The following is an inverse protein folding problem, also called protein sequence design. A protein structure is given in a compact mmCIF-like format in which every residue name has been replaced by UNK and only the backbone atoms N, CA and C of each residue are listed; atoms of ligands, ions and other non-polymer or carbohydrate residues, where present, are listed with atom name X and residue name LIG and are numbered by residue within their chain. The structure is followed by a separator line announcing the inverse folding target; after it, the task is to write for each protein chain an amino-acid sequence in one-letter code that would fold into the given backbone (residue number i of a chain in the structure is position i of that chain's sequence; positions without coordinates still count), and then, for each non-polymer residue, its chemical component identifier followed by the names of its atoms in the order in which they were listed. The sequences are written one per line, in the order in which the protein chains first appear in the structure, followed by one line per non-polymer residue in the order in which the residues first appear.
data_IF_115622156868
#
_entry.id   IF_115622156868
#
_cell.length_a   1.000
_cell.length_b   1.000
_cell.length_c   1.000
_cell.angle_alpha   90.00
_cell.angle_beta   90.00
_cell.angle_gamma   90.00
#
_symmetry.space_group_name_H-M   'P 1'
#
loop_
_entity.id
_entity.type
_entity.pdbx_description
1 polymer ?
#
# COMPACT_ATOMS: atom_id res chain seq x y z
N UNK A 1 11.87 18.52 -18.26
CA UNK A 1 13.16 19.60 -17.54
C UNK A 1 13.38 19.47 -15.86
N UNK A 2 12.82 18.57 -15.16
CA UNK A 2 13.38 18.32 -13.71
C UNK A 2 14.56 16.65 -13.68
N UNK A 3 14.41 16.06 -14.72
CA UNK A 3 16.04 15.23 -14.73
C UNK A 3 16.57 15.87 -14.51
N UNK A 4 17.78 15.37 -13.32
CA UNK A 4 18.88 15.45 -12.72
C UNK A 4 18.89 16.85 -11.83
N UNK A 5 18.32 17.95 -11.09
CA UNK A 5 18.51 18.25 -10.41
C UNK A 5 18.69 18.37 -8.76
N UNK A 6 19.79 18.79 -8.24
CA UNK A 6 19.49 18.23 -6.73
C UNK A 6 18.11 18.22 -5.51
N UNK A 7 17.56 17.62 -4.75
CA UNK A 7 16.38 17.74 -4.16
C UNK A 7 16.61 18.49 -3.30
N UNK A 8 17.93 18.78 -2.82
CA UNK A 8 18.51 19.55 -1.42
C UNK A 8 18.07 20.88 -1.76
N UNK A 9 18.63 21.20 -3.24
CA UNK A 9 18.79 23.17 -3.18
C UNK A 9 16.66 23.29 -3.29
N UNK A 10 15.41 22.69 -3.23
CA UNK A 10 14.06 23.19 -2.71
C UNK A 10 14.38 23.74 -1.26
N UNK A 11 13.37 24.53 -1.17
CA UNK A 11 13.02 24.96 -0.02
C UNK A 11 11.78 24.76 -0.01
N UNK A 12 10.85 24.73 -0.33
CA UNK A 12 9.39 23.89 -0.25
C UNK A 12 8.92 23.61 -1.24
N UNK A 13 7.82 22.77 -1.02
CA UNK A 13 7.05 22.34 -1.61
C UNK A 13 5.73 22.53 -1.47
N UNK A 14 4.74 21.93 -2.55
CA UNK A 14 3.23 22.70 -2.66
C UNK A 14 2.54 21.26 -3.47
N UNK A 15 1.50 20.46 -2.79
CA UNK A 15 0.23 19.75 -3.21
C UNK A 15 -0.67 19.90 -4.06
N UNK A 16 -0.69 20.21 -5.31
CA UNK A 16 -1.54 21.44 -5.66
C UNK A 16 -3.13 19.98 -6.39
N UNK A 17 -4.36 20.34 -6.33
CA UNK A 17 -5.45 19.89 -7.49
C UNK A 17 -6.17 20.68 -7.89
N UNK A 18 -5.75 20.34 -9.80
CA UNK A 18 -6.73 21.00 -9.94
C UNK A 18 -7.81 20.07 -10.50
N UNK A 19 -9.21 20.47 -10.16
CA UNK A 19 -10.71 19.75 -10.49
C UNK A 19 -11.43 20.48 -11.13
N UNK A 20 -12.11 19.57 -12.45
CA UNK A 20 -13.04 20.08 -13.37
C UNK A 20 -14.24 19.10 -13.76
N UNK A 21 -14.59 19.22 -14.20
CA UNK A 21 -15.97 18.78 -14.96
C UNK A 21 -15.44 18.32 -16.44
N UNK A 22 -15.64 17.45 -17.30
CA UNK A 22 -15.14 16.67 -18.25
C UNK A 22 -16.33 16.60 -19.47
N UNK A 23 -18.06 16.88 -18.53
CA UNK A 23 -19.02 16.50 -19.12
C UNK A 23 -19.50 17.47 -20.39
N UNK A 24 -20.04 17.53 -21.62
CA UNK A 24 -20.22 18.73 -22.25
C UNK A 24 -21.40 19.81 -21.57
N UNK A 25 -22.10 18.83 -20.34
CA UNK A 25 -23.02 19.51 -19.92
C UNK A 25 -22.77 19.93 -18.20
N UNK A 26 -23.29 21.46 -17.84
CA UNK A 26 -23.02 21.61 -16.25
C UNK A 26 -23.31 20.40 -15.41
N UNK A 27 -22.62 20.73 -14.41
CA UNK A 27 -22.58 19.60 -12.91
C UNK A 27 -24.45 20.22 -12.65
N UNK A 28 -24.71 18.81 -12.58
CA UNK A 28 -26.25 18.83 -11.81
C UNK A 28 -26.15 17.83 -10.33
N UNK A 29 -25.63 16.79 -10.52
CA UNK A 29 -24.90 16.07 -9.41
C UNK A 29 -24.04 16.14 -8.59
N UNK A 30 -24.02 15.96 -7.28
CA UNK A 30 -22.81 15.73 -6.33
C UNK A 30 -21.36 16.70 -6.59
N UNK A 31 -21.87 18.17 -6.64
CA UNK A 31 -20.94 19.22 -7.11
C UNK A 31 -19.87 19.07 -5.80
N UNK A 32 -18.48 19.50 -6.10
CA UNK A 32 -17.59 19.89 -5.18
C UNK A 32 -17.32 20.69 -4.22
N UNK A 33 -17.77 20.41 -3.07
CA UNK A 33 -17.63 21.05 -2.38
C UNK A 33 -16.33 21.54 -1.59
N UNK A 34 -15.82 22.70 -0.82
CA UNK A 34 -14.34 23.25 -0.53
C UNK A 34 -14.91 23.95 1.06
N UNK A 35 -14.25 23.18 2.42
CA UNK A 35 -14.02 24.01 3.13
C UNK A 35 -12.99 25.11 3.07
N UNK A 36 -13.53 26.18 3.90
CA UNK A 36 -12.97 27.78 4.18
C UNK A 36 -12.02 27.10 5.32
N UNK A 37 -10.91 26.40 5.08
CA UNK A 37 -10.09 26.44 6.13
C UNK A 37 -9.84 27.70 7.45
N UNK A 38 -10.44 29.24 7.02
CA UNK A 38 -10.41 30.17 8.14
C UNK A 38 -11.35 29.49 9.40
N UNK A 39 -12.55 28.66 8.96
CA UNK A 39 -13.76 28.15 9.66
C UNK A 39 -13.35 26.98 10.18
N UNK A 40 -11.95 26.40 10.30
CA UNK A 40 -11.59 25.56 10.88
C UNK A 40 -11.05 25.62 12.39
N UNK A 41 -11.53 24.82 13.59
CA UNK A 41 -10.44 24.48 15.08
C UNK A 41 -9.37 24.08 14.90
N UNK A 42 -8.18 24.55 14.55
CA UNK A 42 -6.60 23.93 14.37
C UNK A 42 -6.42 23.59 16.12
N UNK A 43 -5.63 22.61 16.29
CA UNK A 43 -5.61 21.31 15.52
C UNK A 43 -6.92 20.71 15.78
N UNK A 44 -7.68 20.90 16.83
CA UNK A 44 -8.88 19.96 17.10
C UNK A 44 -9.49 18.85 15.61
N UNK A 45 -10.27 20.28 14.59
CA UNK A 45 -10.16 19.67 13.14
C UNK A 45 -9.83 18.69 12.61
N UNK A 46 -8.28 18.70 12.70
CA UNK A 46 -7.68 17.90 11.59
C UNK A 46 -7.60 16.55 12.45
N UNK A 47 -7.79 15.84 11.65
CA UNK A 47 -7.79 14.11 12.27
C UNK A 47 -6.61 13.21 11.52
N UNK A 48 -5.36 13.23 11.86
CA UNK A 48 -4.64 12.29 11.31
C UNK A 48 -4.80 10.91 10.77
N UNK A 49 -4.73 10.88 9.87
CA UNK A 49 -5.24 9.40 8.95
C UNK A 49 -4.17 9.00 8.12
N UNK A 50 -3.46 7.62 8.39
CA UNK A 50 -2.76 6.61 7.71
C UNK A 50 -3.11 6.36 6.35
N UNK A 51 -2.26 6.84 5.26
CA UNK A 51 -2.52 6.20 4.00
C UNK A 51 -1.16 5.30 3.63
N UNK A 52 -1.43 4.06 3.75
CA UNK A 52 -0.62 3.13 3.33
C UNK A 52 -0.55 2.82 1.65
N UNK A 53 0.38 3.89 0.95
CA UNK A 53 0.29 3.76 -0.83
C UNK A 53 1.87 1.88 -0.78
N UNK A 54 1.25 1.14 -2.12
CA UNK A 54 2.64 0.37 -1.93
C UNK A 54 3.87 0.54 -2.23
N UNK A 55 4.71 -0.19 -1.92
CA UNK A 55 6.43 0.28 -1.45
C UNK A 55 6.51 0.52 -0.16
N UNK A 56 5.63 -0.37 0.90
CA UNK A 56 5.80 0.30 2.30
C UNK A 56 5.82 1.87 2.61
N UNK A 57 5.42 2.62 1.02
CA UNK A 57 5.42 4.14 1.75
C UNK A 57 4.06 4.72 2.15
N UNK A 58 4.81 5.09 3.89
CA UNK A 58 3.50 5.81 4.47
C UNK A 58 3.13 7.31 4.31
N UNK A 59 1.78 8.27 4.11
CA UNK A 59 1.88 9.02 3.99
C UNK A 59 0.55 9.76 5.09
N UNK A 60 0.66 10.70 6.00
CA UNK A 60 -0.11 11.07 7.08
C UNK A 60 -1.09 11.96 5.67
N UNK A 61 -2.56 12.05 6.08
CA UNK A 61 -3.33 12.65 5.03
C UNK A 61 -4.32 13.04 6.53
N UNK A 62 -5.49 14.31 6.23
CA UNK A 62 -5.95 14.75 7.36
C UNK A 62 -6.99 14.75 7.18
N UNK A 63 -8.38 13.96 7.90
CA UNK A 63 -9.78 13.86 7.62
C UNK A 63 -10.38 15.26 8.74
N UNK A 64 -11.25 15.31 8.28
CA UNK A 64 -12.28 16.58 9.04
C UNK A 64 -13.35 16.41 10.21
N UNK A 65 -12.65 16.48 11.28
CA UNK A 65 -13.80 16.20 12.76
C UNK A 65 -14.79 16.75 12.20
N UNK A 66 -16.50 16.35 12.68
CA UNK A 66 -17.23 16.94 13.00
C UNK A 66 -17.30 17.38 14.02
N UNK A 67 -16.73 17.72 14.85
CA UNK A 67 -17.09 18.63 16.16
C UNK A 67 -17.44 19.66 16.53
N UNK A 68 -16.93 20.33 15.36
CA UNK A 68 -17.32 22.10 14.96
C UNK A 68 -17.94 22.60 13.94
N UNK A 69 -18.98 21.71 13.07
CA UNK A 69 -19.55 21.94 11.93
C UNK A 69 -20.37 22.68 11.93
N UNK A 70 -20.71 23.32 13.01
CA UNK A 70 -21.52 24.51 13.09
C UNK A 70 -20.87 26.23 12.54
N UNK A 71 -19.87 25.68 12.63
CA UNK A 71 -18.67 26.96 12.65
C UNK A 71 -18.06 26.84 11.09
N UNK A 72 -18.29 25.20 10.39
CA UNK A 72 -18.19 25.34 9.08
C UNK A 72 -18.29 25.52 8.10
N UNK A 73 -17.68 26.62 6.96
CA UNK A 73 -18.13 26.95 6.10
C UNK A 73 -17.77 26.43 4.68
N UNK A 74 -18.97 25.83 4.14
CA UNK A 74 -18.45 25.37 3.17
C UNK A 74 -19.28 25.82 1.19
N UNK A 75 -18.54 25.88 0.80
CA UNK A 75 -18.53 26.81 -0.78
C UNK A 75 -18.58 25.69 -1.66
N UNK A 76 -19.16 25.85 -2.87
CA UNK A 76 -19.81 24.58 -3.82
C UNK A 76 -20.18 25.72 -5.05
N UNK A 77 -19.50 25.37 -6.76
CA UNK A 77 -20.08 25.74 -7.48
C UNK A 77 -21.10 25.11 -8.36
N UNK A 78 -22.13 25.17 -8.00
CA UNK A 78 -23.66 24.86 -8.55
C UNK A 78 -23.21 24.95 -10.24
N UNK A 79 -23.85 24.03 -10.94
CA UNK A 79 -23.77 24.70 -12.58
C UNK A 79 -22.36 24.22 -13.25
N UNK A 80 -21.36 23.98 -12.72
CA UNK A 80 -20.18 24.54 -13.40
C UNK A 80 -20.04 23.53 -14.66
N UNK A 81 -19.55 24.41 -15.19
CA UNK A 81 -19.10 23.87 -17.09
C UNK A 81 -17.83 23.86 -17.00
N UNK A 82 -17.76 22.78 -18.56
CA UNK A 82 -16.50 22.31 -18.93
C UNK A 82 -15.47 23.13 -18.81
N UNK A 83 -15.30 24.08 -19.21
CA UNK A 83 -14.59 25.23 -19.33
C UNK A 83 -14.09 26.06 -17.86
N UNK A 84 -14.43 25.39 -16.57
CA UNK A 84 -14.63 26.08 -15.71
C UNK A 84 -13.85 24.83 -14.58
N UNK A 85 -12.20 25.55 -13.72
CA UNK A 85 -11.41 24.70 -13.16
C UNK A 85 -11.38 24.84 -11.50
N UNK A 86 -11.31 24.36 -10.36
CA UNK A 86 -11.35 24.84 -9.47
C UNK A 86 -9.30 24.19 -8.80
N UNK A 87 -8.63 25.15 -8.33
CA UNK A 87 -7.63 24.63 -8.08
C UNK A 87 -7.32 25.12 -6.59
N UNK A 88 -6.64 23.65 -6.09
CA UNK A 88 -6.80 24.21 -4.91
C UNK A 88 -5.49 23.43 -3.98
N UNK A 89 -5.42 23.72 -2.63
CA UNK A 89 -4.10 22.78 -1.61
C UNK A 89 -4.63 21.59 -1.16
N UNK A 90 -4.39 20.87 -1.77
CA UNK A 90 -3.99 18.93 -0.88
C UNK A 90 -2.74 19.36 0.43
N UNK A 91 -1.77 20.24 0.31
CA UNK A 91 -1.09 20.44 1.32
C UNK A 91 0.15 21.49 1.06
N UNK A 92 0.66 22.54 1.83
CA UNK A 92 1.32 22.87 1.58
C UNK A 92 2.95 23.09 3.00
N UNK A 93 3.88 22.57 2.17
CA UNK A 93 4.82 22.15 3.31
C UNK A 93 5.15 23.46 4.60
N UNK A 94 4.89 24.83 3.84
CA UNK A 94 4.97 26.02 4.23
C UNK A 94 4.49 26.57 5.75
N UNK A 95 4.36 25.62 7.09
CA UNK A 95 3.78 26.23 8.07
C UNK A 95 3.95 27.69 8.53
N UNK A 96 4.34 28.01 8.14
CA UNK A 96 4.01 30.18 8.37
C UNK A 96 2.67 30.38 7.46
N UNK A 97 2.35 29.34 6.54
CA UNK A 97 1.20 30.19 5.56
C UNK A 97 0.02 29.82 6.31
N UNK A 98 -1.30 30.29 6.00
CA UNK A 98 -2.42 29.53 6.69
C UNK A 98 -3.03 29.08 5.18
N UNK A 99 -4.55 28.44 4.97
CA UNK A 99 -5.22 27.51 4.32
C UNK A 99 -3.96 26.50 3.90
N UNK A 100 -3.13 25.71 4.56
CA UNK A 100 -2.42 24.91 3.90
C UNK A 100 -2.83 23.37 3.40
N UNK A 101 -3.97 23.43 3.67
CA UNK A 101 -4.91 21.93 3.54
C UNK A 101 -6.15 22.66 3.18
N UNK A 102 -7.07 22.15 2.43
CA UNK A 102 -8.50 22.17 1.67
C UNK A 102 -9.15 20.99 1.67
N UNK A 103 -10.05 21.52 2.51
CA UNK A 103 -10.82 19.32 3.24
C UNK A 103 -11.80 20.01 1.26
N UNK A 104 -12.49 18.89 1.27
CA UNK A 104 -13.39 18.72 0.27
C UNK A 104 -14.06 17.16 -0.24
N UNK A 105 -15.33 17.76 -0.38
CA UNK A 105 -15.81 16.78 -0.68
C UNK A 105 -17.22 16.44 -1.74
N UNK A 106 -17.93 15.30 -2.51
CA UNK A 106 -18.60 16.04 -2.97
C UNK A 106 -20.19 15.87 -2.26
N UNK A 107 -21.16 17.05 -2.23
CA UNK A 107 -22.13 17.01 -1.82
C UNK A 107 -23.33 17.06 -2.68
N UNK A 108 -24.45 16.68 -2.38
CA UNK A 108 -25.79 17.06 -2.67
C UNK A 108 -26.06 18.46 -2.85
N UNK A 109 -26.43 19.08 -4.06
CA UNK A 109 -26.79 20.05 -3.89
C UNK A 109 -28.22 20.47 -3.55
N UNK A 110 -28.56 21.38 -2.55
CA UNK A 110 -29.40 21.47 -2.06
C UNK A 110 -30.09 22.67 -2.75
N UNK A 111 -29.67 22.90 -3.50
CA UNK A 111 -30.93 23.63 -4.74
C UNK A 111 -31.85 22.37 -5.77
N UNK A 112 -31.18 21.16 -5.52
CA UNK A 112 -31.72 20.10 -6.08
C UNK A 112 -33.08 19.56 -5.54
N UNK A 113 -33.98 20.29 -4.92
CA UNK A 113 -35.28 19.73 -3.90
C UNK A 113 -36.12 19.26 -5.46
N UNK A 114 -36.30 17.98 -5.80
CA UNK A 114 -37.71 16.97 -5.32
C UNK A 114 -39.23 17.77 -6.47
N UNK A 115 -38.52 18.01 -7.77
CA UNK A 115 -39.63 18.49 -8.65
C UNK A 115 -39.28 18.06 -10.07
N UNK A 116 -38.13 18.15 -10.55
CA UNK A 116 -38.33 17.54 -12.13
C UNK A 116 -37.02 16.46 -12.50
N UNK A 117 -36.71 15.63 -13.51
CA UNK A 117 -35.90 14.99 -13.75
C UNK A 117 -34.77 14.41 -13.20
N UNK A 118 -34.24 12.87 -12.86
CA UNK A 118 -33.48 12.98 -12.17
C UNK A 118 -31.84 13.37 -12.70
N UNK A 119 -31.54 14.20 -12.09
CA UNK A 119 -30.06 14.65 -12.42
C UNK A 119 -28.76 14.11 -13.52
N UNK A 120 -28.25 14.46 -14.13
CA UNK A 120 -27.37 13.63 -14.66
C UNK A 120 -25.72 13.12 -14.11
N UNK A 121 -25.39 12.21 -14.24
CA UNK A 121 -24.59 11.96 -13.25
C UNK A 121 -23.08 12.96 -13.38
N UNK A 122 -22.52 12.85 -12.65
CA UNK A 122 -20.90 13.98 -12.37
C UNK A 122 -20.17 13.12 -13.31
N UNK A 123 -19.56 13.94 -14.19
CA UNK A 123 -18.20 13.78 -14.93
C UNK A 123 -16.97 14.49 -14.58
N UNK A 124 -16.14 13.92 -13.80
CA UNK A 124 -15.12 14.79 -13.42
C UNK A 124 -13.53 14.40 -13.05
N UNK A 125 -12.63 15.13 -13.71
CA UNK A 125 -11.05 14.45 -13.46
C UNK A 125 -10.54 15.53 -12.48
N UNK A 126 -9.77 14.71 -11.66
CA UNK A 126 -9.26 15.36 -10.55
C UNK A 126 -7.07 15.27 -11.69
N UNK A 127 -6.19 16.63 -11.55
CA UNK A 127 -5.25 16.77 -11.62
C UNK A 127 -4.64 16.83 -10.34
N UNK A 128 -3.08 15.44 -10.48
CA UNK A 128 -2.51 16.09 -9.19
C UNK A 128 -1.18 16.39 -9.46
N UNK A 129 -0.79 17.49 -8.84
CA UNK A 129 0.33 17.91 -8.89
C UNK A 129 1.24 18.47 -7.56
N UNK A 130 2.64 18.04 -7.66
CA UNK A 130 4.03 18.38 -6.37
C UNK A 130 4.70 19.39 -7.13
N UNK A 131 4.64 20.65 -6.51
CA UNK A 131 5.23 21.61 -7.07
C UNK A 131 6.37 22.15 -6.21
N UNK A 132 7.55 22.22 -6.70
CA UNK A 132 8.88 22.34 -6.07
C UNK A 132 9.21 23.80 -6.54
N UNK A 133 9.75 24.84 -5.11
CA UNK A 133 10.10 26.30 -5.42
C UNK A 133 12.26 26.48 -4.18
N UNK A 134 12.46 26.90 -4.96
CA UNK A 134 14.23 27.06 -4.72
C UNK A 134 14.37 28.04 -3.80
N UNK A 135 13.20 29.07 -3.27
CA UNK A 135 13.24 30.01 -2.79
C UNK A 135 11.98 30.44 -1.72
N UNK A 136 12.51 30.34 -0.83
CA UNK A 136 11.16 30.09 0.33
C UNK A 136 11.29 30.82 1.43
N UNK A 137 10.14 31.63 1.59
CA UNK A 137 10.96 32.30 3.57
C UNK A 137 11.00 31.26 4.95
N UNK A 138 10.92 30.17 4.35
CA UNK A 138 11.13 28.53 5.50
C UNK A 138 11.80 27.47 4.47
N UNK A 139 12.73 27.04 5.09
CA UNK A 139 13.05 25.54 4.56
C UNK A 139 12.28 24.60 5.04
N UNK A 140 10.93 24.29 4.56
CA UNK A 140 10.00 23.06 4.66
C UNK A 140 10.29 22.22 3.65
N UNK A 141 11.20 22.08 3.48
CA UNK A 141 11.66 20.38 2.70
C UNK A 141 11.91 19.59 4.16
N UNK A 142 11.66 18.06 3.77
CA UNK A 142 11.42 17.06 4.91
C UNK A 142 13.56 16.75 5.04
N UNK A 143 13.96 16.49 5.99
CA UNK A 143 14.85 16.08 6.38
C UNK A 143 14.65 14.79 6.75
N UNK A 144 16.13 14.21 6.59
CA UNK A 144 16.46 12.62 7.57
C UNK A 144 15.75 12.85 9.16
N UNK A 145 16.28 13.86 9.64
CA UNK A 145 15.74 13.89 11.38
C UNK A 145 14.05 13.96 11.21
N UNK A 146 12.96 15.18 9.99
CA UNK A 146 11.95 14.90 10.27
C UNK A 146 10.92 13.68 10.02
N UNK A 147 11.30 12.84 9.11
CA UNK A 147 11.17 12.03 8.34
C UNK A 147 11.39 10.24 8.95
N UNK A 148 10.03 9.73 9.27
CA UNK A 148 9.96 8.62 10.21
C UNK A 148 11.29 7.64 9.27
N UNK A 149 12.23 7.00 10.01
CA UNK A 149 13.19 5.71 8.94
C UNK A 149 12.20 5.10 8.60
N UNK A 150 11.31 4.66 8.50
CA UNK A 150 10.39 3.96 7.67
C UNK A 150 9.65 4.11 6.81
N UNK A 151 9.72 5.63 6.61
CA UNK A 151 9.22 6.41 5.26
C UNK A 151 10.37 6.71 4.54
N UNK A 152 12.04 6.18 4.97
CA UNK A 152 13.20 6.49 4.25
C UNK A 152 13.09 4.86 3.03
N UNK A 153 12.08 4.77 2.22
CA UNK A 153 12.50 3.39 1.26
C UNK A 153 13.17 4.50 0.46
N UNK A 154 14.47 3.86 0.23
CA UNK A 154 15.42 4.07 -0.61
C UNK A 154 14.73 4.59 -2.35
N UNK A 155 14.95 5.68 -3.44
CA UNK A 155 14.67 5.84 -4.58
C UNK A 155 14.99 4.25 -4.79
N UNK A 156 14.17 3.75 -5.72
CA UNK A 156 14.31 2.82 -6.77
C UNK A 156 13.91 3.14 -7.66
N UNK A 157 14.70 3.58 -8.83
CA UNK A 157 13.98 3.98 -10.23
C UNK A 157 13.14 3.04 -10.69
N UNK A 158 13.14 1.70 -10.70
CA UNK A 158 12.72 0.53 -11.07
C UNK A 158 10.86 1.11 -10.68
N UNK A 159 10.56 2.05 -10.09
CA UNK A 159 9.04 1.97 -9.85
C UNK A 159 8.04 2.93 -10.85
N UNK A 160 8.58 3.53 -12.03
CA UNK A 160 8.22 3.62 -12.94
C UNK A 160 7.90 2.53 -14.28
N UNK A 161 6.83 1.33 -13.46
CA UNK A 161 6.06 0.35 -14.55
C UNK A 161 5.66 0.82 -15.73
N UNK A 162 5.81 1.03 -16.77
CA UNK A 162 5.11 0.57 -18.15
C UNK A 162 3.86 0.11 -17.73
N UNK A 163 2.11 0.76 -17.75
CA UNK A 163 1.48 -0.45 -17.64
C UNK A 163 1.46 -1.47 -18.31
N UNK A 164 1.92 -2.80 -18.16
CA UNK A 164 1.93 -4.21 -18.85
C UNK A 164 1.19 -4.42 -19.59
N UNK A 165 1.06 -4.86 -20.69
CA UNK A 165 -0.15 -4.78 -21.91
C UNK A 165 -0.81 -5.90 -20.94
N UNK A 166 -0.80 -6.38 -19.95
CA UNK A 166 -2.07 -7.16 -19.60
C UNK A 166 -2.67 -6.43 -18.13
N UNK A 167 -2.20 -5.20 -17.94
CA UNK A 167 -2.98 -4.25 -16.87
C UNK A 167 -3.53 -3.31 -17.70
N UNK A 168 -3.85 -3.52 -19.07
CA UNK A 168 -4.22 -2.55 -20.00
C UNK A 168 -5.27 -3.71 -20.76
N UNK A 169 -4.74 -4.78 -21.10
CA UNK A 169 -6.18 -5.96 -21.37
C UNK A 169 -7.24 -5.88 -20.07
N UNK A 170 -6.66 -5.88 -18.83
CA UNK A 170 -7.75 -6.25 -17.30
C UNK A 170 -8.15 -4.76 -17.45
N UNK A 171 -7.85 -3.94 -17.63
CA UNK A 171 -8.81 -2.18 -17.85
C UNK A 171 -9.92 -2.43 -18.68
N UNK A 172 -9.82 -2.83 -19.91
CA UNK A 172 -9.89 -3.08 -21.12
C UNK A 172 -11.38 -4.17 -20.91
N UNK A 173 -11.00 -5.45 -20.34
CA UNK A 173 -12.00 -6.19 -20.44
C UNK A 173 -12.83 -6.39 -18.93
N UNK A 174 -12.47 -5.11 -18.38
CA UNK A 174 -13.64 -4.76 -17.23
C UNK A 174 -14.36 -3.55 -17.65
N UNK A 175 -14.59 -3.53 -19.20
CA UNK A 175 -15.90 -2.48 -19.22
C UNK A 175 -16.77 -3.48 -19.92
N UNK A 176 -16.73 -4.76 -20.45
CA UNK A 176 -17.91 -5.71 -20.72
C UNK A 176 -18.42 -5.93 -20.09
N UNK A 177 -19.86 -5.43 -20.38
CA UNK A 177 -20.55 -5.91 -19.47
C UNK A 177 -21.60 -7.07 -18.52
N UNK A 178 -21.49 -8.08 -19.60
CA UNK A 178 -21.84 -9.54 -19.05
C UNK A 178 -19.86 -10.15 -18.59
N UNK A 179 -19.49 -10.21 -19.25
CA UNK A 179 -17.82 -10.79 -18.53
C UNK A 179 -17.38 -10.29 -17.72
N UNK A 180 -17.10 -8.67 -17.82
CA UNK A 180 -16.46 -8.28 -16.61
C UNK A 180 -16.33 -8.39 -15.57
N UNK A 181 -17.96 -8.96 -14.81
CA UNK A 181 -18.26 -9.44 -13.71
C UNK A 181 -17.68 -10.41 -13.20
N UNK A 182 -17.79 -11.31 -14.10
CA UNK A 182 -17.07 -12.84 -14.10
C UNK A 182 -15.55 -12.79 -13.97
N UNK A 183 -14.89 -12.24 -14.42
CA UNK A 183 -13.69 -11.80 -14.60
C UNK A 183 -12.88 -11.07 -13.70
N UNK A 184 -14.01 -9.88 -13.20
CA UNK A 184 -13.67 -9.02 -12.04
C UNK A 184 -13.13 -10.29 -10.64
N UNK A 185 -14.48 -10.85 -10.45
CA UNK A 185 -13.97 -11.85 -9.50
C UNK A 185 -13.30 -12.80 -9.78
N UNK A 186 -12.96 -13.04 -10.90
CA UNK A 186 -11.71 -14.18 -11.10
C UNK A 186 -10.15 -13.09 -10.94
N UNK A 187 -9.85 -12.32 -11.47
CA UNK A 187 -8.55 -10.97 -11.67
C UNK A 187 -8.56 -10.58 -10.10
N UNK A 188 -9.48 -10.05 -9.48
CA UNK A 188 -9.53 -10.05 -8.36
C UNK A 188 -9.35 -11.09 -6.89
N UNK A 189 -9.11 -12.36 -7.26
CA UNK A 189 -9.07 -13.25 -6.66
C UNK A 189 -7.74 -13.43 -6.17
N UNK A 190 -7.17 -13.57 -4.56
CA UNK A 190 -6.04 -13.86 -4.52
C UNK A 190 -5.04 -14.38 -5.11
N UNK A 191 -5.53 -15.66 -5.32
CA UNK A 191 -5.04 -16.16 -6.11
C UNK A 191 -4.46 -16.06 -7.87
N UNK A 192 -5.11 -15.04 -8.00
CA UNK A 192 -5.10 -14.36 -9.65
C UNK A 192 -4.28 -13.24 -9.59
N UNK A 193 -3.78 -12.87 -8.26
CA UNK A 193 -2.76 -11.64 -8.06
C UNK A 193 -1.37 -12.30 -8.14
N UNK A 194 -1.84 -13.29 -6.65
CA UNK A 194 -0.17 -14.31 -6.96
C UNK A 194 -0.05 -14.76 -7.91
N UNK A 195 -0.79 -15.73 -8.96
CA UNK A 195 -0.27 -15.63 -10.40
C UNK A 195 0.11 -15.25 -11.30
N UNK A 196 -0.36 -13.33 -11.13
CA UNK A 196 0.01 -12.25 -12.23
C UNK A 196 1.18 -12.50 -11.44
N UNK A 197 1.26 -11.92 -10.16
CA UNK A 197 2.68 -11.72 -9.71
C UNK A 197 4.08 -12.93 -9.74
N UNK A 198 3.60 -14.74 -10.04
CA UNK A 198 4.08 -15.42 -10.67
C UNK A 198 4.33 -15.06 -11.85
N UNK A 199 3.92 -14.69 -13.00
CA UNK A 199 4.00 -15.03 -14.30
C UNK A 199 4.34 -13.46 -14.59
N UNK A 200 4.14 -12.53 -13.75
CA UNK A 200 5.28 -10.94 -13.89
C UNK A 200 6.57 -11.91 -13.30
N UNK A 201 7.27 -12.70 -13.75
CA UNK A 201 9.12 -12.85 -13.47
C UNK A 201 10.14 -11.36 -13.82
N UNK A 202 9.62 -10.52 -12.73
CA UNK A 202 10.24 -8.94 -12.20
C UNK A 202 10.88 -9.68 -10.95
N UNK A 203 12.35 -10.27 -11.49
CA UNK A 203 13.51 -10.79 -10.91
C UNK A 203 13.67 -9.51 -10.02
N UNK A 204 13.26 -9.36 -9.02
CA UNK A 204 13.44 -8.34 -8.00
C UNK A 204 14.93 -8.50 -7.49
N UNK A 205 15.88 -8.10 -7.80
CA UNK A 205 17.06 -8.17 -8.81
C UNK A 205 17.61 -7.34 -7.01
N UNK A 206 17.40 -6.79 -5.91
CA UNK A 206 17.88 -6.35 -4.89
C UNK A 206 17.11 -7.08 -3.85
N UNK A 207 18.82 -7.80 -2.86
CA UNK A 207 18.56 -8.62 -1.96
C UNK A 207 19.31 -7.73 -0.75
N UNK A 208 18.31 -7.05 0.12
CA UNK A 208 19.18 -6.23 0.98
C UNK A 208 20.19 -7.14 1.65
N UNK A 209 21.42 -6.42 1.92
CA UNK A 209 22.42 -7.20 2.92
C UNK A 209 22.13 -7.71 4.40
N UNK A 210 22.74 -8.65 4.82
CA UNK A 210 22.12 -9.54 6.20
C UNK A 210 22.25 -8.71 7.34
N UNK A 211 21.57 -7.98 7.98
CA UNK A 211 21.11 -6.82 9.35
C UNK A 211 22.28 -7.15 10.19
N UNK A 212 23.03 -8.53 10.15
CA UNK A 212 23.73 -8.70 11.41
C UNK A 212 23.08 -9.32 12.49
N UNK A 213 21.71 -9.31 12.65
CA UNK A 213 20.91 -10.08 13.60
C UNK A 213 20.00 -10.60 13.17
N UNK A 214 20.00 -11.93 13.59
CA UNK A 214 19.23 -13.00 13.03
C UNK A 214 17.59 -12.50 13.56
N UNK A 215 17.41 -11.66 14.69
CA UNK A 215 15.94 -11.48 15.36
C UNK A 215 15.03 -10.87 14.03
N UNK A 216 15.68 -9.84 13.48
CA UNK A 216 14.41 -8.89 12.31
C UNK A 216 14.16 -9.90 11.22
N UNK A 217 14.15 -10.96 11.73
CA UNK A 217 13.71 -11.98 9.80
C UNK A 217 12.71 -12.79 11.03
N UNK A 218 12.55 -12.69 11.87
CA UNK A 218 11.35 -13.68 13.03
C UNK A 218 10.16 -13.32 12.23
N UNK A 219 9.78 -12.10 12.09
CA UNK A 219 8.54 -11.63 11.84
C UNK A 219 8.19 -12.35 10.69
N UNK A 220 8.87 -11.88 9.96
CA UNK A 220 8.80 -12.71 8.22
C UNK A 220 8.54 -14.28 8.04
N UNK A 221 9.06 -15.24 8.66
CA UNK A 221 9.32 -16.41 8.64
C UNK A 221 8.09 -17.27 9.28
N UNK A 222 8.01 -16.58 9.84
CA UNK A 222 6.34 -16.59 11.22
C UNK A 222 5.18 -16.32 10.15
N UNK A 223 5.16 -15.28 9.55
CA UNK A 223 4.06 -14.72 8.62
C UNK A 223 3.86 -15.86 7.62
N UNK A 224 5.24 -16.82 6.84
CA UNK A 224 5.42 -17.13 5.53
C UNK A 224 4.93 -18.93 6.41
N UNK A 225 4.89 -19.14 7.65
CA UNK A 225 4.54 -20.61 8.24
C UNK A 225 2.83 -20.41 8.05
N UNK A 226 2.46 -18.76 8.67
CA UNK A 226 1.08 -18.88 9.07
C UNK A 226 0.17 -18.84 7.46
N UNK A 227 0.87 -18.47 6.56
CA UNK A 227 0.25 -18.32 5.51
C UNK A 227 0.02 -19.58 4.62
N UNK A 228 0.96 -21.02 5.14
CA UNK A 228 1.26 -22.04 4.49
C UNK A 228 -0.42 -22.59 4.13
N UNK A 229 -1.36 -22.66 4.80
CA UNK A 229 -2.49 -22.98 4.53
C UNK A 229 -3.05 -22.64 3.14
N UNK A 230 -2.94 -21.82 2.11
CA UNK A 230 -2.92 -20.64 1.23
C UNK A 230 -2.45 -21.11 0.41
N UNK A 231 -1.10 -21.80 0.88
CA UNK A 231 -0.55 -22.38 -0.94
C UNK A 231 -1.43 -23.05 -1.83
N UNK A 232 -0.52 -22.75 -2.93
CA UNK A 232 -0.56 -23.90 -4.10
C UNK A 232 -0.96 -25.26 -3.50
N UNK A 233 -1.74 -26.73 -4.17
CA UNK A 233 -1.99 -27.71 -4.15
C UNK A 233 -0.51 -28.52 -3.92
N UNK A 234 -0.09 -28.07 -4.73
CA UNK A 234 1.12 -29.18 -5.15
C UNK A 234 2.32 -28.58 -4.58
N UNK A 235 2.28 -27.06 -4.26
CA UNK A 235 3.43 -26.93 -2.91
C UNK A 235 3.32 -27.16 -1.70
N UNK A 236 2.20 -27.58 -0.92
CA UNK A 236 1.27 -28.13 0.10
C UNK A 236 1.87 -29.97 0.11
N UNK A 237 1.77 -30.50 -1.01
CA UNK A 237 1.92 -31.77 -1.17
C UNK A 237 3.57 -31.86 -1.18
N UNK A 238 4.05 -31.23 -1.77
CA UNK A 238 5.78 -31.38 -1.25
C UNK A 238 6.25 -31.10 -0.39
N UNK A 239 6.07 -30.23 0.66
CA UNK A 239 6.17 -29.59 1.80
C UNK A 239 5.50 -31.31 2.42
N UNK A 240 4.53 -31.52 2.45
CA UNK A 240 4.26 -32.53 3.36
C UNK A 240 5.03 -33.96 3.13
N UNK A 241 5.62 -34.39 1.71
CA UNK A 241 5.96 -35.57 1.51
C UNK A 241 7.43 -35.31 2.22
N UNK A 242 8.08 -34.28 2.04
CA UNK A 242 9.06 -33.59 2.72
C UNK A 242 9.36 -33.94 3.86
N UNK A 243 8.81 -33.08 4.94
CA UNK A 243 7.75 -33.44 6.10
C UNK A 243 8.02 -34.98 6.71
N UNK A 244 7.56 -35.51 5.81
CA UNK A 244 6.93 -37.17 6.26
C UNK A 244 8.18 -38.07 5.80
N UNK A 245 9.11 -37.53 5.08
CA UNK A 245 10.25 -38.08 4.35
C UNK A 245 11.38 -37.88 6.12
N UNK A 246 11.11 -37.15 6.64
CA UNK A 246 12.31 -37.03 8.22
C UNK A 246 11.94 -38.03 9.58
N UNK A 247 13.08 -38.77 9.85
CA UNK A 247 12.56 -39.53 11.04
C UNK A 247 12.03 -38.65 12.44
N UNK A 248 12.88 -37.61 12.55
CA UNK A 248 12.14 -37.07 13.79
C UNK A 248 11.78 -35.44 13.78
N UNK A 249 10.77 -35.53 14.98
CA UNK A 249 9.85 -34.23 14.54
C UNK A 249 11.20 -33.00 14.31
N UNK A 250 11.85 -33.03 14.93
CA UNK A 250 13.40 -32.02 15.34
C UNK A 250 14.04 -31.63 13.85
N UNK A 251 13.88 -33.03 12.98
CA UNK A 251 14.46 -32.91 11.52
C UNK A 251 13.47 -32.25 10.88
N UNK A 252 12.38 -32.53 10.77
CA UNK A 252 11.08 -32.25 9.92
C UNK A 252 11.21 -30.37 10.46
N UNK A 253 11.28 -30.14 11.04
CA UNK A 253 10.94 -28.74 11.36
C UNK A 253 12.62 -28.02 11.10
N UNK A 254 13.56 -28.20 11.51
CA UNK A 254 14.92 -28.24 11.03
C UNK A 254 15.17 -27.98 9.91
N UNK A 255 14.58 -28.90 8.89
CA UNK A 255 14.62 -29.21 7.17
C UNK A 255 13.51 -28.13 6.52
N UNK A 256 12.86 -28.14 7.33
CA UNK A 256 11.71 -27.36 6.27
C UNK A 256 11.83 -25.50 6.90
N UNK A 257 12.71 -25.36 8.56
CA UNK A 257 13.00 -23.77 8.80
C UNK A 257 14.28 -23.94 7.42
N UNK A 258 15.10 -24.45 7.34
CA UNK A 258 16.74 -24.34 6.45
C UNK A 258 15.44 -24.18 4.95
N UNK A 259 14.77 -25.23 4.59
CA UNK A 259 14.23 -25.05 3.30
C UNK A 259 13.58 -23.43 2.89
N UNK A 260 13.09 -22.85 3.77
CA UNK A 260 12.03 -21.64 3.72
C UNK A 260 13.48 -20.38 3.94
N UNK A 261 14.46 -20.31 4.52
CA UNK A 261 15.52 -19.50 5.01
C UNK A 261 16.55 -19.14 3.60
N UNK A 262 16.46 -20.74 3.01
CA UNK A 262 17.45 -20.83 2.10
C UNK A 262 16.70 -19.72 0.57
N UNK A 263 15.34 -19.86 0.59
CA UNK A 263 14.72 -19.06 -0.29
C UNK A 263 15.03 -19.27 -2.02
N UNK A 264 15.35 -20.59 -2.34
CA UNK A 264 15.61 -20.95 -3.76
C UNK A 264 14.65 -20.08 -4.48
N UNK A 265 13.38 -19.98 -4.18
CA UNK A 265 12.63 -18.86 -5.37
C UNK A 265 13.02 -17.51 -5.34
N UNK A 266 13.57 -16.51 -3.98
CA UNK A 266 14.05 -15.88 -4.08
C UNK A 266 12.62 -14.38 -2.90
N UNK A 267 11.52 -15.27 -2.69
CA UNK A 267 10.70 -14.41 -2.42
C UNK A 267 10.75 -13.72 -0.91
N UNK A 268 11.37 -14.39 0.05
CA UNK A 268 12.20 -13.92 1.55
C UNK A 268 12.84 -12.94 1.41
N UNK A 269 13.72 -13.17 0.21
CA UNK A 269 15.01 -11.84 0.02
C UNK A 269 16.53 -12.43 0.48
N UNK A 270 16.63 -13.49 1.43
CA UNK A 270 17.49 -14.06 1.85
C UNK A 270 18.48 -15.19 1.30
N UNK A 271 17.52 -15.26 -0.26
CA UNK A 271 18.76 -16.21 -1.12
C UNK A 271 20.10 -16.21 -1.04
N UNK A 272 20.58 -14.55 -1.62
CA UNK A 272 21.35 -14.17 -1.37
C UNK A 272 22.71 -14.50 -0.09
N UNK A 273 22.12 -14.64 0.70
CA UNK A 273 23.05 -14.16 1.94
C UNK A 273 23.55 -15.25 1.63
N UNK A 274 24.94 -15.39 3.12
CA UNK A 274 26.18 -15.93 3.23
C UNK A 274 25.04 -17.35 4.20
N UNK A 275 25.94 -18.43 3.76
CA UNK A 275 26.05 -19.82 4.51
C UNK A 275 25.51 -19.38 6.00
N UNK A 276 26.79 -18.93 6.46
CA UNK A 276 26.60 -18.92 8.58
C UNK A 276 25.43 -18.04 8.71
N UNK A 277 25.25 -16.57 7.86
CA UNK A 277 24.11 -15.64 8.02
C UNK A 277 22.89 -16.55 8.07
N UNK A 278 22.70 -17.38 7.34
CA UNK A 278 20.85 -17.68 6.67
C UNK A 278 21.10 -19.23 8.23
N UNK A 279 22.06 -19.23 8.33
CA UNK A 279 22.01 -20.51 9.91
C UNK A 279 21.77 -19.59 10.64
N UNK A 280 22.22 -18.63 11.04
CA UNK A 280 21.39 -17.92 12.24
C UNK A 280 20.53 -17.39 12.60
N UNK A 281 19.75 -17.56 11.06
CA UNK A 281 18.29 -16.88 11.11
C UNK A 281 17.66 -18.52 11.48
N UNK A 282 17.78 -19.59 11.20
CA UNK A 282 17.58 -21.29 11.19
C UNK A 282 17.43 -21.23 12.76
N UNK A 283 18.87 -20.87 13.35
CA UNK A 283 18.68 -21.18 15.04
C UNK A 283 17.90 -20.22 15.39
N UNK A 284 18.11 -19.08 15.32
CA UNK A 284 17.34 -17.99 15.93
C UNK A 284 15.26 -18.55 15.68
N UNK A 285 15.21 -18.98 14.26
CA UNK A 285 13.68 -18.89 14.17
C UNK A 285 13.30 -20.54 15.20
N UNK A 286 14.25 -21.81 15.20
CA UNK A 286 13.65 -22.76 16.07
C UNK A 286 14.16 -22.53 17.41
N UNK A 287 14.65 -21.70 17.71
CA UNK A 287 14.76 -21.28 19.50
C UNK A 287 13.30 -20.25 19.47
N UNK A 288 13.20 -19.76 18.68
CA UNK A 288 11.68 -18.89 19.06
C UNK A 288 10.28 -19.71 19.20
N UNK A 289 9.56 -19.26 20.41
CA UNK A 289 8.25 -19.85 20.77
C UNK A 289 7.51 -19.42 19.94
N UNK A 290 7.19 -18.48 19.45
CA UNK A 290 6.02 -17.89 18.25
C UNK A 290 5.88 -18.41 17.02
N UNK A 291 7.57 -19.06 16.61
CA UNK A 291 7.59 -19.48 15.17
C UNK A 291 7.35 -21.18 15.34
N UNK A 292 7.59 -21.81 16.86
CA UNK A 292 7.31 -23.18 17.44
C UNK A 292 5.22 -23.64 16.89
N UNK A 293 5.04 -21.97 17.84
CA UNK A 293 3.26 -22.21 17.56
C UNK A 293 2.97 -22.25 16.65
N UNK A 294 3.65 -21.49 15.20
CA UNK A 294 2.86 -21.46 13.98
C UNK A 294 2.91 -23.19 13.09
N UNK A 295 4.22 -22.97 13.16
CA UNK A 295 4.60 -24.65 13.00
C UNK A 295 3.65 -25.72 13.70
N UNK A 296 3.57 -25.91 14.59
CA UNK A 296 2.80 -26.72 15.26
C UNK A 296 1.02 -26.76 14.95
N UNK A 297 0.69 -25.54 14.74
CA UNK A 297 -0.62 -24.87 14.32
C UNK A 297 -0.79 -25.55 12.59
N UNK A 298 0.17 -25.38 12.26
CA UNK A 298 0.10 -25.27 10.51
C UNK A 298 0.94 -26.95 9.67
N UNK A 299 1.69 -26.76 10.16
CA UNK A 299 2.53 -27.95 10.13
C UNK A 299 2.63 -29.12 11.02
N UNK A 300 1.78 -29.34 11.98
CA UNK A 300 1.54 -30.40 12.79
C UNK A 300 1.00 -31.80 12.47
N UNK A 301 0.42 -31.65 12.06
CA UNK A 301 -0.40 -32.94 11.83
C UNK A 301 0.57 -33.66 10.41
N UNK A 302 1.63 -33.34 9.82
CA UNK A 302 2.68 -33.38 8.72
C UNK A 302 3.49 -33.92 9.66
N UNK A 303 4.33 -33.32 10.55
CA UNK A 303 5.21 -33.82 11.49
C UNK A 303 5.47 -35.69 11.82
N UNK A 304 6.73 -36.16 11.91
CA UNK A 304 6.67 -37.12 12.53
C UNK A 304 6.37 -37.09 14.03
N UNK A 305 5.47 -38.18 14.49
CA UNK A 305 5.29 -37.81 15.36
C UNK A 305 6.46 -38.96 16.58
N UNK A 306 6.58 -38.28 17.95
CA UNK A 306 7.35 -38.96 18.70
C UNK A 306 7.33 -40.24 19.04
N UNK A 307 8.17 -41.13 18.46
CA UNK A 307 8.32 -42.34 19.10
C UNK A 307 8.29 -42.32 20.29
N UNK A 308 7.67 -41.95 21.02
CA UNK A 308 7.80 -42.55 22.81
C UNK A 308 6.44 -42.90 23.65
N UNK A 309 7.48 -44.53 24.14
CA UNK A 309 6.27 -45.16 25.12
C UNK A 309 5.24 -45.83 24.16
N UNK A 310 6.00 -46.93 23.72
CA UNK A 310 5.22 -48.17 23.59
C UNK A 310 6.19 -49.28 23.71
N UNK A 311 6.95 -49.47 25.44
CA UNK A 311 7.88 -50.34 25.76
C UNK A 311 7.68 -50.15 27.75
N UNK A 312 7.04 -51.12 28.22
CA UNK A 312 6.07 -51.36 29.45
C UNK A 312 4.47 -50.77 29.53
#
# INVERSE_FOLDING_TARGET
ETEGEDPTTFKRYLYLNLWRNISDHPIEDFPLAMLDERTTVKPDDYLPRDLYMAGNSHVVQYGLNARHVDLHQWYYFPNMAKSEGILFKQSDSDWTKSSRTCFHMAVQDPSNNSNKTKPRPRESVELRMICYWKEASVCSMPTKQTVPATSLVEYNPASLHSASAFSLLTALLAKLPLIGSVLRKICAHPLVHMLGSMMTSNKDTHHPPYSGNPQDYLERFIVVVNVFPSWPSFAKSMIQKGLQSKTTRKDAVEWFTVMIVNDTAGYQKTKKFAKDDKQAIVEALIENQEYKEAVDRHLGEFLPKSKDKAEE
#
